data_IF_736575095777
#
_entry.id   IF_736575095777
#
_cell.length_a   1.000
_cell.length_b   1.000
_cell.length_c   1.000
_cell.angle_alpha   90.00
_cell.angle_beta   90.00
_cell.angle_gamma   90.00
#
_symmetry.space_group_name_H-M   'P 1'
#
loop_
_entity.id
_entity.type
_entity.pdbx_description
1 polymer ?
#
# COMPACT_ATOMS: atom_id res chain seq x y z
N UNK A 1 -8.00 -7.78 11.51
CA UNK A 1 -6.83 -6.97 12.09
C UNK A 1 -7.15 -6.30 11.31
N UNK A 2 -6.89 -4.73 11.68
CA UNK A 2 -6.38 -3.49 10.52
C UNK A 2 -5.29 -3.63 9.91
N UNK A 3 -4.72 -2.64 8.91
CA UNK A 3 -3.19 -2.73 8.12
C UNK A 3 -2.81 -2.16 9.11
N UNK A 4 -3.07 -1.70 10.04
CA UNK A 4 -1.45 -0.85 11.48
C UNK A 4 -1.40 -1.84 12.15
N UNK A 5 -2.57 -2.25 12.51
CA UNK A 5 -2.42 -3.86 13.12
C UNK A 5 -1.56 -5.12 13.14
N UNK A 6 -1.70 -5.25 11.90
CA UNK A 6 -0.77 -6.37 10.81
C UNK A 6 0.93 -5.97 10.92
N UNK A 7 1.23 -4.45 11.12
CA UNK A 7 2.51 -4.27 10.91
C UNK A 7 2.88 -3.86 12.44
N UNK A 8 1.71 -3.45 12.79
CA UNK A 8 2.58 -3.28 14.48
C UNK A 8 2.76 -5.04 15.37
N UNK A 9 1.57 -6.24 15.08
CA UNK A 9 2.19 -7.61 15.36
C UNK A 9 3.09 -7.93 14.76
N UNK A 10 3.67 -7.69 13.51
CA UNK A 10 5.19 -8.39 12.81
C UNK A 10 6.31 -7.52 13.26
N UNK A 11 5.99 -6.18 13.57
CA UNK A 11 7.38 -5.28 13.87
C UNK A 11 8.52 -5.88 14.41
N UNK A 12 9.97 -5.64 13.61
CA UNK A 12 10.52 -5.47 13.83
C UNK A 12 11.60 -4.17 13.49
N UNK A 13 12.71 -3.67 14.58
CA UNK A 13 13.81 -2.95 14.04
C UNK A 13 14.37 -2.79 13.05
N UNK A 14 13.92 -1.29 12.37
CA UNK A 14 14.25 -1.08 11.21
C UNK A 14 14.46 -0.15 9.98
N UNK A 15 14.36 -0.13 9.18
CA UNK A 15 13.47 0.49 8.04
C UNK A 15 12.25 0.26 7.86
N UNK A 16 10.93 0.86 7.91
CA UNK A 16 9.82 0.92 7.05
C UNK A 16 9.52 1.51 6.61
N UNK A 17 9.08 1.27 5.23
CA UNK A 17 8.63 1.69 4.05
C UNK A 17 7.21 2.52 3.80
N UNK A 18 6.50 3.25 3.30
CA UNK A 18 5.43 3.80 3.66
C UNK A 18 5.15 5.00 2.41
N UNK A 19 4.73 4.49 0.96
CA UNK A 19 4.62 3.85 -0.15
C UNK A 19 3.14 5.06 -0.82
N UNK A 20 2.73 6.02 -1.24
CA UNK A 20 1.33 6.84 -1.07
C UNK A 20 1.00 7.25 0.53
N UNK A 21 2.22 7.92 1.02
CA UNK A 21 2.28 8.29 2.45
C UNK A 21 1.19 9.42 2.62
N UNK A 22 0.28 10.20 1.53
CA UNK A 22 -0.46 11.04 1.45
C UNK A 22 -0.03 12.06 2.85
N UNK A 23 -0.91 12.64 3.83
CA UNK A 23 -0.90 13.49 4.76
C UNK A 23 -0.34 13.00 5.81
N UNK A 24 0.32 11.51 5.85
CA UNK A 24 1.20 10.54 7.08
C UNK A 24 0.30 9.73 8.00
N UNK A 25 -0.91 9.91 7.45
CA UNK A 25 -1.78 8.75 8.18
C UNK A 25 -1.31 7.15 8.66
N UNK A 26 -0.55 6.79 8.13
CA UNK A 26 0.61 5.62 7.97
C UNK A 26 1.84 5.71 8.79
N UNK A 27 2.52 6.99 8.10
CA UNK A 27 3.66 7.35 8.58
C UNK A 27 3.73 7.57 9.57
N UNK A 28 2.90 8.09 10.59
CA UNK A 28 3.10 8.64 12.05
C UNK A 28 2.96 7.58 12.53
N UNK A 29 2.06 6.29 12.64
CA UNK A 29 1.96 5.18 13.76
C UNK A 29 2.91 4.66 12.90
N UNK A 30 3.49 4.46 12.38
CA UNK A 30 4.87 3.43 12.30
C UNK A 30 5.82 4.01 12.70
N UNK A 31 5.97 5.60 12.66
CA UNK A 31 7.21 6.28 13.36
C UNK A 31 7.16 6.08 14.64
N UNK A 32 6.11 5.88 14.92
CA UNK A 32 5.74 5.17 16.67
C UNK A 32 6.68 4.03 17.47
N UNK A 33 6.20 3.27 16.13
CA UNK A 33 6.95 1.49 16.66
C UNK A 33 8.75 1.70 17.30
N UNK A 34 8.72 0.79 18.18
CA UNK A 34 9.93 1.02 18.84
C UNK A 34 11.02 1.00 17.75
N UNK A 35 12.53 1.67 17.80
CA UNK A 35 13.24 1.31 16.91
C UNK A 35 12.93 1.37 15.48
N UNK A 36 12.05 1.68 14.93
CA UNK A 36 11.45 2.37 13.44
C UNK A 36 12.24 3.43 12.72
N UNK A 37 13.00 3.50 11.63
CA UNK A 37 13.39 4.57 10.85
C UNK A 37 11.94 4.13 9.62
N UNK A 38 11.40 5.52 9.27
CA UNK A 38 10.39 5.37 8.03
C UNK A 38 10.82 6.15 6.94
N UNK A 39 10.98 5.57 5.85
CA UNK A 39 11.23 6.28 4.48
C UNK A 39 9.83 6.67 4.04
N UNK A 40 9.44 7.60 3.75
CA UNK A 40 7.88 8.01 3.32
C UNK A 40 8.08 8.44 2.00
N UNK A 41 7.24 8.06 0.77
CA UNK A 41 6.92 8.77 -0.65
C UNK A 41 5.79 9.16 -0.68
N UNK A 42 5.67 10.15 -1.37
CA UNK A 42 4.12 11.07 -1.49
C UNK A 42 4.58 11.88 -2.34
N UNK A 43 4.37 11.86 -3.84
CA UNK A 43 4.37 12.27 -5.01
C UNK A 43 3.80 13.61 -5.22
N UNK A 44 2.45 14.01 -4.59
CA UNK A 44 1.97 15.20 -5.19
C UNK A 44 2.18 15.93 -4.14
N UNK A 45 2.89 17.23 -4.63
CA UNK A 45 3.35 18.28 -3.83
C UNK A 45 2.05 18.89 -2.76
N UNK A 46 0.84 18.52 -2.84
CA UNK A 46 -0.36 19.48 -1.94
C UNK A 46 -0.26 18.29 -0.53
N UNK A 47 -0.04 16.80 -1.08
CA UNK A 47 -0.26 16.16 0.41
C UNK A 47 0.78 15.97 0.67
N UNK A 48 2.04 16.23 -0.18
CA UNK A 48 3.86 15.97 0.49
C UNK A 48 3.74 17.32 1.60
N UNK A 49 3.44 18.63 1.18
CA UNK A 49 3.61 19.79 2.10
C UNK A 49 2.74 19.55 3.34
N UNK A 50 1.19 18.91 3.33
CA UNK A 50 0.84 18.08 4.69
C UNK A 50 1.59 17.07 5.25
N UNK A 51 1.92 16.29 4.70
CA UNK A 51 2.98 15.21 5.44
C UNK A 51 4.47 15.93 5.76
N UNK A 52 4.98 16.44 5.03
CA UNK A 52 5.74 17.28 5.94
C UNK A 52 5.96 18.37 7.08
N UNK A 53 4.43 18.62 7.00
CA UNK A 53 3.96 19.72 8.53
C UNK A 53 3.73 18.50 9.46
N UNK A 54 3.12 17.22 9.04
CA UNK A 54 3.13 16.32 10.26
C UNK A 54 3.92 15.76 10.96
N UNK A 55 5.31 15.01 9.79
CA UNK A 55 6.00 14.30 10.43
C UNK A 55 7.45 14.27 10.29
N UNK A 56 7.69 16.32 9.66
CA UNK A 56 8.69 16.33 9.02
C UNK A 56 10.25 16.99 10.43
N UNK A 57 9.61 16.58 11.32
CA UNK A 57 9.99 16.90 12.76
C UNK A 57 10.77 16.46 13.18
N UNK A 58 10.00 14.62 13.00
CA UNK A 58 10.61 13.61 13.42
C UNK A 58 12.29 12.77 12.68
N UNK A 59 12.96 12.95 13.62
CA UNK A 59 14.77 12.83 12.61
C UNK A 59 15.08 11.18 12.77
N UNK A 60 13.93 10.18 12.74
CA UNK A 60 13.99 9.03 12.33
C UNK A 60 13.01 8.87 11.17
N UNK A 61 12.08 9.92 10.52
CA UNK A 61 11.17 9.83 9.67
C UNK A 61 11.99 10.48 8.50
N UNK A 62 11.89 9.83 6.73
CA UNK A 62 12.56 10.83 5.82
C UNK A 62 11.39 10.61 5.08
N UNK A 63 11.21 12.01 4.57
CA UNK A 63 10.44 12.28 3.59
C UNK A 63 10.76 12.69 2.29
N UNK A 64 10.19 11.71 1.12
CA UNK A 64 10.53 11.97 -0.49
C UNK A 64 9.57 12.60 -0.94
N UNK A 65 9.61 13.60 -1.50
CA UNK A 65 8.11 14.13 -2.99
C UNK A 65 8.90 13.20 -4.26
N UNK A 66 8.68 11.93 -4.10
CA UNK A 66 9.17 11.49 -5.45
C UNK A 66 7.88 9.73 -5.80
N UNK A 67 7.69 9.64 -6.83
CA UNK A 67 6.95 8.56 -7.05
C UNK A 67 7.92 7.11 -7.17
N UNK A 68 7.09 5.95 -6.85
CA UNK A 68 8.28 4.82 -7.08
C UNK A 68 7.46 4.34 -7.99
N UNK A 69 8.55 3.59 -9.06
CA UNK A 69 8.06 2.93 -9.87
C UNK A 69 9.11 1.69 -10.89
N UNK A 70 9.08 1.36 -12.30
CA UNK A 70 10.33 0.23 -12.73
C UNK A 70 11.48 1.51 -13.41
N UNK A 71 11.06 2.80 -13.22
CA UNK A 71 12.35 3.13 -14.24
C UNK A 71 12.78 4.42 -13.45
N UNK A 72 13.40 5.00 -13.70
CA UNK A 72 13.54 6.56 -13.20
C UNK A 72 13.44 7.57 -14.12
N UNK A 73 13.41 8.84 -13.59
CA UNK A 73 12.72 9.51 -14.77
C UNK A 73 12.24 10.56 -13.97
N UNK A 74 11.36 11.05 -15.04
CA UNK A 74 9.46 11.62 -14.08
C UNK A 74 8.35 11.22 -14.73
N UNK A 75 7.65 11.19 -14.36
CA UNK A 75 6.12 10.45 -14.20
C UNK A 75 5.18 11.32 -14.33
N UNK A 76 4.00 11.14 -15.20
CA UNK A 76 2.66 11.76 -14.95
C UNK A 76 1.59 11.67 -14.14
N UNK A 77 1.65 12.02 -12.59
CA UNK A 77 0.33 11.70 -12.32
C UNK A 77 -0.73 12.31 -12.31
N UNK A 78 -2.24 11.93 -12.60
CA UNK A 78 -3.33 11.96 -12.98
C UNK A 78 -4.42 12.19 -11.94
N UNK A 79 -5.11 13.41 -11.35
CA UNK A 79 -5.69 13.66 -10.15
C UNK A 79 -7.19 13.67 -11.65
N UNK A 80 -8.17 13.13 -11.13
CA UNK A 80 -9.82 13.80 -10.92
C UNK A 80 -9.96 15.07 -10.78
N UNK A 81 -10.75 15.54 -11.65
CA UNK A 81 -11.57 16.73 -10.93
C UNK A 81 -12.98 16.71 -11.14
N UNK A 82 -13.63 16.72 -9.87
CA UNK A 82 -15.11 17.02 -9.67
C UNK A 82 -15.48 17.95 -9.37
N UNK A 83 -16.31 18.69 -9.92
CA UNK A 83 -17.22 20.47 -9.95
C UNK A 83 -16.13 21.19 -9.29
N UNK A 84 -14.33 20.99 -10.32
CA UNK A 84 -13.50 22.20 -9.99
C UNK A 84 -12.91 21.75 -8.66
N UNK A 85 -12.85 20.75 -8.00
CA UNK A 85 -11.86 20.30 -7.25
C UNK A 85 -11.15 18.93 -7.51
N UNK A 86 -9.89 19.25 -7.37
CA UNK A 86 -9.15 18.06 -7.59
C UNK A 86 -8.94 16.98 -6.59
N UNK A 87 -9.16 15.43 -6.56
CA UNK A 87 -9.13 14.63 -5.47
C UNK A 87 -7.71 14.33 -5.32
N UNK A 88 -7.07 14.47 -4.46
CA UNK A 88 -5.60 13.70 -4.32
C UNK A 88 -5.46 12.68 -3.59
N UNK A 89 -6.43 11.91 -3.37
CA UNK A 89 -6.59 10.77 -2.85
C UNK A 89 -6.95 9.77 -4.04
N UNK A 90 -7.33 10.07 -4.88
CA UNK A 90 -7.81 9.44 -6.09
C UNK A 90 -6.49 9.61 -7.75
N UNK A 91 -5.26 10.89 -6.81
CA UNK A 91 -3.78 10.75 -7.84
C UNK A 91 -3.21 9.32 -7.99
N UNK A 92 -2.95 9.25 -9.05
CA UNK A 92 -2.63 7.64 -9.89
C UNK A 92 -1.26 8.16 -10.88
N UNK A 93 -0.34 7.10 -11.37
CA UNK A 93 0.13 6.82 -12.38
C UNK A 93 -0.63 6.14 -13.57
N UNK A 94 -1.52 5.25 -12.68
CA UNK A 94 -1.99 3.83 -13.62
C UNK A 94 -3.19 4.45 -13.82
N UNK A 95 -4.23 5.63 -13.47
CA UNK A 95 -5.21 5.46 -13.66
C UNK A 95 -5.74 6.80 -15.00
N UNK A 96 -6.69 6.72 -15.70
CA UNK A 96 -7.09 7.45 -16.78
C UNK A 96 -8.43 8.14 -16.11
N UNK A 97 -8.68 9.33 -16.48
CA UNK A 97 -10.01 10.33 -15.86
C UNK A 97 -10.61 10.50 -16.90
N UNK A 98 -10.34 10.52 -18.08
CA UNK A 98 -10.88 10.80 -19.39
C UNK A 98 -12.43 9.97 -19.86
N UNK A 99 -12.44 9.09 -19.39
CA UNK A 99 -14.05 8.10 -19.47
C UNK A 99 -14.81 8.35 -18.77
N UNK A 100 -14.60 9.01 -17.63
CA UNK A 100 -16.06 9.24 -15.96
C UNK A 100 -17.29 10.15 -16.43
N UNK A 101 -17.53 10.51 -17.87
CA UNK A 101 -18.38 11.55 -18.39
C UNK A 101 -18.27 13.11 -18.46
N UNK A 102 -18.77 13.82 -18.49
CA UNK A 102 -18.17 15.83 -18.83
C UNK A 102 -18.04 15.98 -17.96
N UNK A 103 -18.78 15.90 -16.61
CA UNK A 103 -18.40 16.53 -14.95
C UNK A 103 -17.02 16.18 -14.30
N UNK A 104 -16.67 15.53 -15.30
CA UNK A 104 -15.22 14.72 -14.14
C UNK A 104 -13.94 15.41 -15.25
N UNK A 105 -12.69 15.97 -15.02
CA UNK A 105 -11.93 16.82 -15.51
C UNK A 105 -10.71 15.89 -15.01
N UNK A 106 -9.78 16.03 -15.49
CA UNK A 106 -8.37 15.40 -15.09
C UNK A 106 -6.98 16.80 -15.18
N UNK A 107 -6.72 17.03 -13.58
CA UNK A 107 -5.13 17.75 -13.16
C UNK A 107 -4.11 16.75 -14.13
N UNK A 108 -3.33 16.55 -14.79
CA UNK A 108 -1.90 16.40 -14.65
C UNK A 108 -0.67 17.13 -13.76
N UNK A 109 -0.08 16.89 -12.85
CA UNK A 109 0.91 16.76 -12.22
C UNK A 109 2.84 16.06 -12.89
N UNK A 110 3.69 16.75 -13.47
CA UNK A 110 4.54 15.68 -13.27
C UNK A 110 5.62 15.57 -12.21
N UNK A 111 5.81 14.68 -11.85
CA UNK A 111 6.25 14.05 -10.74
C UNK A 111 8.06 13.58 -10.83
N UNK A 112 8.60 13.50 -9.90
CA UNK A 112 9.98 12.37 -9.84
C UNK A 112 9.66 11.47 -9.75
N UNK A 113 10.06 10.41 -10.79
CA UNK A 113 10.25 8.60 -10.44
C UNK A 113 11.06 7.81 -10.19
N UNK A 114 11.61 7.12 -9.31
CA UNK A 114 12.71 6.39 -8.88
C UNK A 114 12.32 4.95 -8.76
N UNK A 115 13.18 4.22 -9.08
CA UNK A 115 13.03 2.42 -8.07
C UNK A 115 13.46 2.55 -7.10
N UNK A 116 12.85 1.88 -6.29
CA UNK A 116 12.74 1.53 -4.73
C UNK A 116 14.54 0.75 -4.87
N UNK A 117 15.64 0.38 -5.55
CA UNK A 117 16.62 -0.49 -5.18
C UNK A 117 17.91 0.66 -5.15
N UNK A 118 17.65 1.34 -5.84
CA UNK A 118 18.76 2.55 -6.18
C UNK A 118 18.64 3.34 -4.57
N UNK A 119 17.77 3.16 -3.77
CA UNK A 119 18.40 3.77 -2.57
C UNK A 119 19.04 2.48 -1.41
N UNK A 120 19.63 1.13 -1.70
CA UNK A 120 20.31 0.38 -1.39
C UNK A 120 19.98 0.16 0.09
N UNK A 121 18.74 -0.23 0.14
CA UNK A 121 18.46 -0.46 1.61
C UNK A 121 18.40 -1.94 2.21
N UNK A 122 19.49 -1.90 3.22
CA UNK A 122 19.52 -3.43 3.96
C UNK A 122 19.28 -3.76 5.34
N UNK A 123 17.94 -2.65 5.42
CA UNK A 123 17.46 -3.44 6.82
C UNK A 123 15.97 -3.00 6.51
N UNK A 124 15.24 -3.17 5.67
CA UNK A 124 13.95 -2.91 5.22
C UNK A 124 13.22 -3.97 6.36
N UNK A 125 12.62 -3.52 7.12
CA UNK A 125 11.50 -4.53 7.67
C UNK A 125 9.93 -4.38 7.52
N UNK A 126 9.16 -4.16 6.78
CA UNK A 126 8.10 -3.42 6.30
C UNK A 126 7.94 -2.33 5.11
N UNK A 127 6.91 -2.59 4.31
CA UNK A 127 6.24 -1.87 3.32
C UNK A 127 4.76 -1.69 3.48
N UNK A 128 4.40 -0.90 3.34
CA UNK A 128 2.88 -0.37 3.46
C UNK A 128 2.94 0.23 1.51
N UNK A 129 2.31 -0.35 0.87
CA UNK A 129 2.23 0.34 -0.35
C UNK A 129 0.56 0.33 -0.55
N UNK A 130 0.61 1.71 -0.98
CA UNK A 130 -0.65 2.10 -1.44
C UNK A 130 -0.01 3.40 -2.67
N UNK A 131 -0.42 2.58 -4.34
CA UNK A 131 0.11 3.85 -4.74
C UNK A 131 -0.63 3.31 -6.35
N UNK A 132 -1.96 3.44 -6.09
CA UNK A 132 -3.14 3.94 -6.62
C UNK A 132 -3.07 2.99 -7.79
N UNK A 133 -2.78 2.07 -8.32
CA UNK A 133 -2.62 1.18 -9.35
C UNK A 133 -1.31 1.44 -10.16
N UNK A 134 -0.37 1.71 -9.56
CA UNK A 134 1.02 1.30 -9.61
C UNK A 134 1.29 0.43 -9.28
N UNK A 135 1.16 -0.81 -8.15
CA UNK A 135 1.93 -1.18 -7.35
C UNK A 135 2.67 -2.22 -7.76
N UNK A 136 2.33 -2.82 -8.95
CA UNK A 136 3.59 -3.43 -9.72
C UNK A 136 4.50 -3.14 -10.46
N UNK A 137 4.54 -1.77 -10.69
CA UNK A 137 5.73 -1.23 -10.98
C UNK A 137 6.32 -0.64 -10.34
N UNK A 138 6.11 -0.47 -8.86
CA UNK A 138 7.11 -0.14 -7.75
C UNK A 138 7.14 -1.32 -6.97
N UNK A 139 6.37 -3.00 -7.30
CA UNK A 139 7.84 -3.59 -6.95
C UNK A 139 8.48 -4.32 -8.01
N UNK A 140 8.30 -3.93 -9.03
CA UNK A 140 9.34 -4.16 -10.18
C UNK A 140 10.28 -3.54 -9.83
N UNK A 141 10.90 -2.61 -9.37
CA UNK A 141 11.47 -1.43 -9.43
C UNK A 141 12.00 -1.60 -7.67
N UNK A 142 11.73 -2.79 -6.94
CA UNK A 142 12.17 -2.94 -5.50
C UNK A 142 12.74 -4.43 -5.36
N UNK A 143 13.15 -5.37 -6.91
CA UNK A 143 13.12 -6.73 -6.75
C UNK A 143 14.27 -6.99 -6.00
N UNK A 144 15.59 -6.23 -6.06
CA UNK A 144 17.02 -6.50 -5.74
C UNK A 144 16.55 -6.04 -4.10
N UNK A 145 15.82 -5.17 -3.80
CA UNK A 145 15.74 -5.01 -2.53
C UNK A 145 15.07 -6.24 -1.73
N UNK A 146 13.60 -6.10 -2.48
CA UNK A 146 12.65 -7.27 -1.88
C UNK A 146 13.68 -9.14 -1.29
N UNK A 147 14.63 -9.13 -2.50
CA UNK A 147 14.93 -10.73 -2.27
C UNK A 147 16.28 -10.22 -0.98
N UNK A 148 16.72 -9.04 -1.11
CA UNK A 148 17.96 -8.89 0.36
C UNK A 148 17.15 -9.06 1.74
N UNK A 149 16.28 -8.18 2.03
CA UNK A 149 15.65 -7.81 3.45
C UNK A 149 14.58 -8.70 3.35
N UNK A 150 14.16 -9.14 2.70
CA UNK A 150 12.62 -9.91 2.91
C UNK A 150 11.76 -9.40 4.00
N UNK A 151 10.91 -8.06 3.38
CA UNK A 151 10.19 -7.16 4.26
C UNK A 151 8.93 -8.02 4.10
N UNK A 152 7.79 -7.62 5.47
CA UNK A 152 6.15 -8.06 5.28
C UNK A 152 6.17 -6.81 4.09
N UNK A 153 4.90 -7.16 3.92
CA UNK A 153 4.16 -6.00 3.05
C UNK A 153 2.71 -6.49 3.27
N UNK A 154 1.83 -4.86 3.40
CA UNK A 154 0.67 -5.03 2.87
C UNK A 154 0.62 -3.61 1.68
N UNK A 155 -0.27 -4.41 1.06
CA UNK A 155 -0.50 -3.83 -0.60
C UNK A 155 -1.93 -3.64 -0.65
N UNK A 156 -2.36 -2.84 -1.34
CA UNK A 156 -3.84 -1.93 -1.71
C UNK A 156 -4.06 -2.26 -3.45
N UNK A 157 -4.63 -3.44 -3.67
CA UNK A 157 -5.25 -3.75 -4.93
C UNK A 157 -5.94 -4.47 -5.55
N UNK A 158 -6.87 -3.15 -6.25
CA UNK A 158 -7.66 -2.85 -6.61
C UNK A 158 -7.79 -3.57 -8.57
N UNK A 159 -9.06 -4.40 -8.82
CA UNK A 159 -9.53 -4.23 -10.14
C UNK A 159 -9.70 -3.19 -10.59
N UNK A 160 -10.55 -2.15 -9.77
CA UNK A 160 -10.93 -0.68 -10.43
C UNK A 160 -9.79 0.21 -11.10
N UNK A 161 -8.88 0.03 -10.00
CA UNK A 161 -7.63 0.81 -10.47
C UNK A 161 -6.95 0.39 -11.54
N UNK A 162 -6.64 -0.68 -11.67
CA UNK A 162 -6.23 -2.15 -12.87
C UNK A 162 -6.75 -3.09 -13.14
N UNK A 163 -7.13 -3.36 -13.97
CA UNK A 163 -7.68 -4.92 -14.23
C UNK A 163 -6.36 -5.67 -14.71
N UNK A 164 -6.85 -7.08 -13.75
CA UNK A 164 -5.73 -7.83 -13.75
C UNK A 164 -4.54 -7.82 -12.41
N UNK A 165 -4.51 -6.75 -11.86
CA UNK A 165 -3.78 -6.16 -11.04
C UNK A 165 -3.94 -7.50 -9.47
N UNK A 166 -5.46 -8.08 -9.21
CA UNK A 166 -5.23 -9.10 -8.05
C UNK A 166 -4.58 -10.39 -8.64
N UNK A 167 -4.07 -10.77 -10.22
CA UNK A 167 -3.51 -11.28 -10.30
C UNK A 167 -2.15 -11.28 -10.56
N UNK A 168 -1.87 -10.49 -11.10
CA UNK A 168 -0.61 -9.86 -11.29
C UNK A 168 0.52 -9.89 -10.29
N UNK A 169 -0.16 -9.13 -9.49
CA UNK A 169 0.76 -8.56 -8.35
C UNK A 169 1.13 -9.99 -7.27
N UNK A 170 0.29 -10.90 -6.62
CA UNK A 170 0.43 -12.44 -6.45
C UNK A 170 1.56 -12.89 -7.22
N UNK A 171 0.98 -13.15 -8.20
CA UNK A 171 1.85 -13.75 -8.93
C UNK A 171 3.28 -13.44 -8.81
N UNK A 172 3.92 -12.23 -9.57
CA UNK A 172 5.27 -11.37 -9.39
C UNK A 172 5.82 -11.75 -7.73
N UNK A 173 4.51 -12.01 -6.83
CA UNK A 173 5.32 -11.92 -5.69
C UNK A 173 5.76 -13.12 -4.98
N UNK A 174 5.42 -14.03 -5.51
CA UNK A 174 4.83 -15.41 -5.63
C UNK A 174 6.44 -16.06 -6.04
N UNK A 175 6.67 -15.48 -7.40
CA UNK A 175 8.02 -15.87 -8.01
C UNK A 175 9.36 -15.49 -7.34
N UNK A 176 8.91 -14.18 -6.36
CA UNK A 176 10.06 -13.82 -5.83
C UNK A 176 10.22 -14.70 -4.31
N UNK A 177 9.44 -15.71 -4.08
CA UNK A 177 9.47 -16.56 -2.76
C UNK A 177 8.52 -15.71 -1.37
N UNK A 178 7.48 -15.22 -1.98
CA UNK A 178 6.60 -14.63 -1.04
C UNK A 178 4.94 -15.47 -0.92
N UNK A 179 4.32 -15.26 0.21
CA UNK A 179 3.36 -15.75 -0.06
C UNK A 179 2.23 -14.63 0.25
N UNK A 180 1.14 -14.67 -0.46
CA UNK A 180 -0.08 -13.20 -0.24
C UNK A 180 -1.39 -13.99 0.44
N UNK A 181 -1.72 -13.14 1.29
CA UNK A 181 -3.10 -13.19 1.82
C UNK A 181 -3.86 -12.23 2.27
N UNK A 182 -4.90 -12.74 2.64
CA UNK A 182 -6.30 -11.81 2.46
C UNK A 182 -6.63 -11.79 4.15
N UNK A 183 -7.26 -10.56 4.47
CA UNK A 183 -7.66 -11.43 6.12
C UNK A 183 -9.28 -10.33 6.05
N UNK A 184 -10.59 -11.12 6.32
CA UNK A 184 -11.96 -11.28 6.53
C UNK A 184 -12.18 -11.53 7.80
N UNK A 185 -13.11 -10.31 8.85
CA UNK A 185 -13.04 -10.98 9.76
C UNK A 185 -12.64 -11.83 11.15
N UNK A 186 -11.56 -11.62 11.06
CA UNK A 186 -10.81 -12.18 12.00
C UNK A 186 -9.85 -13.63 11.26
N UNK A 187 -10.26 -13.83 10.14
CA UNK A 187 -9.74 -15.44 9.16
C UNK A 187 -8.97 -14.90 8.20
N UNK A 188 -7.33 -15.35 8.20
CA UNK A 188 -6.63 -15.29 7.12
C UNK A 188 -6.58 -16.37 6.49
N UNK A 189 -6.83 -16.28 4.79
CA UNK A 189 -7.21 -16.91 3.81
C UNK A 189 -5.87 -16.34 2.86
N UNK A 190 -5.49 -17.64 2.55
CA UNK A 190 -4.21 -17.21 1.05
C UNK A 190 -4.93 -17.09 0.25
N UNK A 191 -3.90 -16.42 -0.91
CA UNK A 191 -4.95 -15.95 -1.76
C UNK A 191 -5.39 -16.67 -3.59
N UNK A 192 -5.28 -17.90 -3.46
CA UNK A 192 -5.89 -18.86 -3.58
C UNK A 192 -7.27 -18.89 -3.66
N UNK A 193 -7.28 -18.40 -2.28
CA UNK A 193 -9.22 -18.42 -1.91
C UNK A 193 -10.07 -17.12 -2.39
N UNK A 194 -9.26 -16.05 -2.99
CA UNK A 194 -9.95 -15.28 -3.73
C UNK A 194 -10.41 -14.67 -4.23
N UNK A 195 -11.69 -14.56 -4.22
CA UNK A 195 -12.77 -14.67 -5.58
C UNK A 195 -12.98 -13.48 -6.07
N UNK A 196 -11.80 -12.34 -6.75
CA UNK A 196 -12.23 -11.13 -7.63
C UNK A 196 -14.16 -10.65 -8.00
N UNK A 197 -14.33 -11.95 -8.63
CA UNK A 197 -15.79 -11.23 -8.73
C UNK A 197 -17.01 -11.47 -7.83
N UNK A 198 -16.45 -12.14 -7.03
CA UNK A 198 -17.44 -11.88 -5.62
C UNK A 198 -16.84 -10.94 -4.31
N UNK A 199 -15.24 -10.27 -4.47
CA UNK A 199 -14.55 -10.04 -3.69
C UNK A 199 -14.11 -8.25 -3.86
N UNK A 200 -14.69 -7.61 -5.19
CA UNK A 200 -13.92 -6.52 -5.67
C UNK A 200 -14.82 -6.07 -6.90
N UNK A 201 -16.76 -6.39 -6.27
CA UNK A 201 -17.26 -5.83 -7.28
C UNK A 201 -17.22 -4.24 -7.13
N UNK A 202 -17.01 -3.16 -7.69
CA UNK A 202 -17.10 -1.98 -7.95
C UNK A 202 -18.87 -1.79 -8.18
N UNK A 203 -19.07 -0.72 -6.99
CA UNK A 203 -20.46 0.07 -7.30
C UNK A 203 -20.65 0.78 -8.10
N UNK A 204 -22.23 0.19 -9.42
CA UNK A 204 -22.54 1.43 -10.54
C UNK A 204 -22.79 2.78 -10.00
N UNK A 205 -22.63 2.81 -8.70
CA UNK A 205 -23.06 4.67 -8.17
C UNK A 205 -21.64 4.74 -7.78
N UNK A 206 -20.83 5.74 -8.83
CA UNK A 206 -19.57 5.97 -8.24
C UNK A 206 -19.31 6.93 -6.80
N UNK A 207 -20.69 6.95 -6.38
CA UNK A 207 -20.11 7.64 -4.71
C UNK A 207 -20.31 7.06 -3.98
N UNK A 208 -20.47 5.50 -4.07
CA UNK A 208 -20.76 4.32 -3.45
C UNK A 208 -19.31 3.48 -3.69
N UNK A 209 -18.34 3.21 -2.28
CA UNK A 209 -17.09 3.13 -2.76
C UNK A 209 -17.01 1.12 -3.47
N UNK A 210 -17.96 0.46 -2.78
CA UNK A 210 -18.24 -1.15 -3.12
C UNK A 210 -19.58 -1.49 -3.56
N UNK A 211 -19.66 -2.39 -4.35
CA UNK A 211 -21.19 -3.23 -4.24
C UNK A 211 -21.41 -3.98 -3.55
N UNK A 212 -19.88 -4.93 -3.48
CA UNK A 212 -19.76 -6.30 -2.86
C UNK A 212 -19.77 -6.05 -0.99
N UNK A 213 -20.26 -7.52 -0.72
CA UNK A 213 -19.46 -7.72 0.61
C UNK A 213 -19.22 -8.92 0.86
N UNK A 214 -17.75 -9.16 1.30
CA UNK A 214 -16.68 -8.39 1.70
C UNK A 214 -16.19 -8.04 0.28
N UNK A 215 -15.65 -6.26 0.49
CA UNK A 215 -15.23 -5.66 -0.33
C UNK A 215 -13.47 -5.75 0.03
N UNK A 216 -12.66 -6.65 -0.28
CA UNK A 216 -11.30 -6.94 0.18
C UNK A 216 -10.19 -6.21 -0.73
N UNK A 217 -9.56 -5.05 -0.14
CA UNK A 217 -8.17 -4.45 -1.38
C UNK A 217 -7.24 -4.63 -0.66
N UNK A 218 -7.14 -4.64 0.66
CA UNK A 218 -5.61 -5.05 1.44
C UNK A 218 -5.37 -6.30 1.55
N UNK A 219 -3.99 -6.56 0.64
CA UNK A 219 -3.61 -8.13 0.61
C UNK A 219 -2.20 -7.80 1.61
N UNK A 220 -1.86 -9.30 2.30
CA UNK A 220 -1.04 -9.21 2.86
C UNK A 220 0.30 -9.97 2.73
N UNK A 221 1.67 -9.31 2.70
CA UNK A 221 2.37 -10.55 2.27
C UNK A 221 3.23 -10.52 2.58
N UNK A 222 4.04 -12.05 3.02
CA UNK A 222 4.97 -12.86 3.61
C UNK A 222 6.33 -13.27 3.26
N UNK A 223 7.17 -13.23 4.06
CA UNK A 223 8.02 -14.43 3.16
C UNK A 223 8.02 -15.75 3.46
N UNK A 224 7.86 -16.16 2.06
CA UNK A 224 7.66 -17.63 2.46
C UNK A 224 8.17 -18.95 3.85
N UNK A 225 9.05 -18.59 3.33
CA UNK A 225 9.82 -19.42 4.63
C UNK A 225 9.66 -18.80 5.91
N UNK A 226 9.06 -17.62 6.08
CA UNK A 226 8.36 -17.40 7.47
C UNK A 226 6.81 -16.87 7.74
N UNK A 227 6.32 -17.17 6.60
CA UNK A 227 4.77 -16.99 6.69
C UNK A 227 3.76 -17.66 7.64
N UNK A 228 4.58 -19.26 8.04
CA UNK A 228 3.86 -20.05 8.94
C UNK A 228 4.28 -19.60 10.12
N UNK A 229 5.27 -18.89 10.76
CA UNK A 229 5.26 -18.53 12.18
C UNK A 229 4.71 -16.81 12.46
N UNK A 230 4.93 -16.58 11.41
CA UNK A 230 4.19 -15.35 11.15
C UNK A 230 2.53 -15.18 11.20
N UNK A 231 2.19 -16.07 10.22
CA UNK A 231 0.85 -16.47 10.54
C UNK A 231 0.31 -16.79 11.86
N UNK A 232 0.94 -17.37 12.64
CA UNK A 232 0.74 -17.87 14.11
C UNK A 232 0.60 -16.53 15.05
N UNK A 233 1.41 -15.63 14.74
CA UNK A 233 1.74 -14.37 15.52
C UNK A 233 0.05 -13.80 15.44
N UNK A 234 -0.32 -13.69 14.26
CA UNK A 234 -1.34 -12.88 13.31
C UNK A 234 -2.05 -13.16 14.09
N UNK A 235 -2.36 -14.30 14.29
CA UNK A 235 -4.20 -15.25 14.58
C UNK A 235 -3.88 -14.86 15.96
N UNK A 236 -3.27 -15.07 16.62
CA UNK A 236 -3.03 -14.84 18.42
C UNK A 236 -3.08 -13.63 18.90
N UNK A 237 -2.68 -13.15 18.15
CA UNK A 237 -3.38 -11.33 17.87
C UNK A 237 -4.83 -11.24 17.93
N UNK A 238 -5.36 -11.56 17.45
CA UNK A 238 -6.79 -11.50 17.02
C UNK A 238 -7.51 -12.35 17.52
N UNK A 239 -7.00 -13.41 18.36
CA UNK A 239 -7.75 -13.94 19.47
C UNK A 239 -7.74 -13.34 21.00
N UNK A 240 -6.29 -13.07 21.50
CA UNK A 240 -6.29 -11.65 22.15
C UNK A 240 -7.07 -10.21 22.24
N UNK A 241 -7.25 -10.06 21.24
CA UNK A 241 -8.01 -8.92 20.86
C UNK A 241 -10.03 -9.14 21.25
N UNK A 242 -10.38 -10.19 21.42
CA UNK A 242 -11.69 -10.98 20.90
C UNK A 242 -11.77 -10.87 22.25
N UNK A 243 -10.99 -10.96 23.51
CA UNK A 243 -11.70 -11.53 24.94
C UNK A 243 -12.62 -9.99 25.11
N UNK A 244 -13.76 -10.79 25.55
CA UNK A 244 -14.72 -9.63 26.18
C UNK A 244 -14.41 -9.44 27.45
N UNK A 245 -14.66 -7.77 27.96
CA UNK A 245 -14.28 -7.55 29.37
C UNK A 245 -15.08 -8.24 30.11
N UNK A 246 -14.08 -8.42 31.36
CA UNK A 246 -14.62 -9.50 32.22
C UNK A 246 -16.02 -8.82 32.91
N UNK A 247 -17.08 -9.60 33.34
CA UNK A 247 -18.06 -9.28 33.92
C UNK A 247 -17.91 -8.16 35.14
#
# INVERSE_FOLDING_TARGET
MDELGFHRTLHRPGTLLDVGAHEGGFTLPLAALPGSRVLAFEPLPESFARLRAAAGQLAHVTLRQEALGDATGEAVLRLPVVEGVANAQWASLAKRYDGFGPQVGERRVTVPLRRLDEFGLDDLTAVKLDAEGAEYEVLRGAVETLRRCRPVLSIEIEERHRPGSTWAVPAFLDALGYDAFWEHWGAWRPMAEFDRATMQVASADPSVFAASDPYVFVFYVLPREQAPAMLDRLRRAEAGAVSPPAP
#
